data_IF_736611520724
#
_entry.id   IF_736611520724
#
_cell.length_a   1.000
_cell.length_b   1.000
_cell.length_c   1.000
_cell.angle_alpha   90.00
_cell.angle_beta   90.00
_cell.angle_gamma   90.00
#
_symmetry.space_group_name_H-M   'P 1'
#
loop_
_entity.id
_entity.type
_entity.pdbx_description
1 polymer ?
#
# COMPACT_ATOMS: atom_id res chain seq x y z
N UNK A 1 8.59 -24.29 0.72
CA UNK A 1 9.00 -22.98 -0.24
C UNK A 1 7.88 -22.41 -0.73
N UNK A 2 7.83 -20.92 -0.69
CA UNK A 2 6.77 -20.26 -0.94
C UNK A 2 6.70 -19.82 -2.25
N UNK A 3 5.49 -20.52 -2.54
CA UNK A 3 5.55 -20.70 -3.67
C UNK A 3 5.47 -18.97 -3.94
N UNK A 4 5.95 -18.67 -5.86
CA UNK A 4 7.18 -17.73 -5.89
C UNK A 4 5.41 -16.30 -6.53
N UNK A 5 5.16 -15.56 -5.72
CA UNK A 5 3.76 -14.87 -5.64
C UNK A 5 4.20 -14.24 -7.19
N UNK A 6 3.14 -14.20 -8.14
CA UNK A 6 3.58 -14.25 -9.65
C UNK A 6 3.32 -12.68 -10.06
N UNK A 7 3.50 -11.35 -8.83
CA UNK A 7 3.56 -9.88 -9.13
C UNK A 7 5.24 -9.54 -8.85
N UNK A 8 5.78 -10.56 -7.88
CA UNK A 8 6.65 -10.13 -8.07
C UNK A 8 7.57 -11.11 -8.92
N UNK A 9 7.36 -11.94 -9.26
CA UNK A 9 8.09 -12.53 -10.21
C UNK A 9 7.96 -12.26 -11.92
N UNK A 10 6.94 -11.92 -12.14
CA UNK A 10 6.50 -10.89 -13.25
C UNK A 10 7.30 -9.79 -13.22
N UNK A 11 7.99 -9.06 -12.13
CA UNK A 11 9.15 -7.79 -12.17
C UNK A 11 10.56 -8.23 -11.60
N UNK A 12 10.29 -9.62 -11.73
CA UNK A 12 11.66 -10.38 -11.75
C UNK A 12 12.25 -9.28 -10.04
N UNK A 13 11.65 -10.08 -8.70
CA UNK A 13 12.14 -8.80 -7.75
C UNK A 13 11.70 -9.63 -6.86
N UNK A 14 12.73 -9.78 -5.72
CA UNK A 14 12.21 -10.71 -4.70
C UNK A 14 11.19 -10.64 -3.84
N UNK A 15 10.55 -11.63 -3.62
CA UNK A 15 8.75 -11.48 -2.61
C UNK A 15 9.59 -10.48 -1.26
N UNK A 16 9.40 -9.39 -1.19
CA UNK A 16 9.72 -8.74 0.02
C UNK A 16 8.73 -7.95 0.46
N UNK A 17 8.77 -7.30 1.62
CA UNK A 17 7.60 -6.07 1.84
C UNK A 17 8.43 -4.86 1.46
N UNK A 18 9.53 -5.07 1.90
CA UNK A 18 10.29 -3.75 1.15
C UNK A 18 11.09 -3.85 0.06
N UNK A 19 10.25 -3.26 -0.98
CA UNK A 19 10.95 -3.68 -2.39
C UNK A 19 11.17 -1.99 -2.96
N UNK A 20 12.36 -1.96 -3.77
CA UNK A 20 12.83 -1.11 -4.40
C UNK A 20 12.15 -0.69 -5.47
N UNK A 21 10.73 0.26 -5.70
CA UNK A 21 10.49 0.97 -6.67
C UNK A 21 10.96 0.92 -7.63
N UNK A 22 12.20 1.74 -7.41
CA UNK A 22 13.12 2.21 -8.74
C UNK A 22 13.03 1.02 -9.62
N UNK A 23 13.74 -0.21 -9.02
CA UNK A 23 13.86 -1.72 -10.24
C UNK A 23 12.53 -1.66 -10.42
N UNK A 24 10.99 -1.78 -9.64
CA UNK A 24 10.08 -2.13 -10.46
C UNK A 24 9.65 -1.00 -11.79
N UNK A 25 10.10 0.31 -11.24
CA UNK A 25 9.66 1.07 -12.57
C UNK A 25 10.19 0.88 -13.50
N UNK A 26 11.70 0.17 -13.78
CA UNK A 26 12.81 -0.66 -14.72
C UNK A 26 11.93 -1.30 -14.90
N UNK A 27 11.86 -2.80 -14.49
CA UNK A 27 10.84 -3.66 -14.95
C UNK A 27 9.65 -3.18 -15.37
N UNK A 28 9.04 -2.51 -14.85
CA UNK A 28 7.71 -2.32 -15.81
C UNK A 28 8.07 -1.38 -17.03
N UNK A 29 8.99 -0.84 -17.49
CA UNK A 29 8.87 0.47 -19.06
C UNK A 29 9.63 -0.99 -19.72
N UNK A 30 10.27 -2.55 -19.24
CA UNK A 30 10.58 -3.11 -19.92
C UNK A 30 9.91 -3.99 -20.52
N UNK A 31 8.81 -4.43 -19.45
CA UNK A 31 7.39 -5.18 -19.94
C UNK A 31 6.29 -4.31 -20.99
N UNK A 32 6.35 -3.60 -20.35
CA UNK A 32 5.54 -2.82 -21.62
C UNK A 32 6.06 -2.26 -23.11
N UNK A 33 7.15 -2.32 -23.05
CA UNK A 33 7.70 -2.03 -24.45
C UNK A 33 7.98 -3.56 -24.87
N UNK A 34 7.59 -4.87 -24.11
CA UNK A 34 7.58 -5.66 -24.93
C UNK A 34 5.71 -6.24 -25.32
N UNK A 35 4.82 -5.53 -24.55
CA UNK A 35 3.54 -6.04 -24.77
C UNK A 35 3.31 -5.12 -25.57
N UNK A 36 3.46 -3.85 -25.51
CA UNK A 36 2.88 -2.55 -26.13
C UNK A 36 2.14 -3.47 -27.70
N UNK A 37 0.86 -2.54 -27.72
CA UNK A 37 -0.25 -2.64 -28.52
C UNK A 37 0.27 -2.84 -30.10
N UNK A 38 1.17 -1.45 -30.37
CA UNK A 38 1.68 -1.39 -31.61
C UNK A 38 2.45 -2.15 -32.25
N UNK A 39 3.17 -3.02 -31.11
CA UNK A 39 3.95 -4.05 -31.96
C UNK A 39 3.45 -5.35 -32.52
N UNK A 40 2.12 -5.54 -32.08
CA UNK A 40 1.43 -6.45 -32.27
C UNK A 40 -0.13 -6.18 -32.93
N UNK A 41 0.38 -4.53 -33.66
CA UNK A 41 -0.67 -3.61 -34.67
C UNK A 41 -1.37 -5.03 -35.56
N UNK A 42 -0.27 -5.66 -36.56
CA UNK A 42 -0.30 -6.43 -37.66
C UNK A 42 -0.75 -7.75 -37.34
N UNK A 43 -0.50 -8.27 -35.60
CA UNK A 43 -1.21 -9.37 -35.56
C UNK A 43 -2.23 -9.86 -35.32
N UNK A 44 -2.63 -11.04 -35.23
CA UNK A 44 -3.77 -11.96 -35.31
C UNK A 44 -4.81 -11.58 -34.15
N UNK A 45 -6.19 -11.82 -34.55
CA UNK A 45 -7.14 -10.94 -33.12
C UNK A 45 -6.96 -11.31 -32.16
N UNK A 46 -6.16 -12.95 -31.67
CA UNK A 46 -6.08 -13.48 -30.65
C UNK A 46 -4.67 -12.63 -30.22
N UNK A 47 -3.68 -12.64 -30.87
CA UNK A 47 -2.61 -12.09 -29.78
C UNK A 47 -2.57 -10.79 -29.54
N UNK A 48 -3.83 -9.94 -30.08
CA UNK A 48 -3.79 -8.90 -29.99
C UNK A 48 -4.62 -8.58 -28.69
N UNK A 49 -5.55 -9.55 -28.51
CA UNK A 49 -6.05 -9.44 -27.21
C UNK A 49 -5.13 -10.30 -25.71
N UNK A 50 -4.40 -11.60 -26.35
CA UNK A 50 -3.17 -11.79 -25.45
C UNK A 50 -2.40 -10.01 -24.85
N UNK A 51 -1.67 -9.42 -25.84
CA UNK A 51 -1.58 -8.21 -25.41
C UNK A 51 -1.79 -7.32 -24.76
N UNK A 52 -3.47 -7.36 -25.12
CA UNK A 52 -4.46 -6.04 -24.14
C UNK A 52 -4.61 -7.09 -22.37
N UNK A 53 -4.45 -8.29 -22.21
CA UNK A 53 -4.79 -8.94 -21.15
C UNK A 53 -3.03 -8.56 -20.50
N UNK A 54 -2.38 -9.28 -21.09
CA UNK A 54 -1.03 -8.92 -20.55
C UNK A 54 -0.78 -7.53 -20.03
N UNK A 55 -1.11 -6.29 -20.85
CA UNK A 55 -0.95 -5.13 -20.37
C UNK A 55 -1.46 -4.65 -19.07
N UNK A 56 -2.38 -5.43 -18.92
CA UNK A 56 -3.97 -4.70 -18.02
C UNK A 56 -3.39 -5.67 -16.46
N UNK A 57 -2.42 -7.09 -16.83
CA UNK A 57 -2.17 -7.83 -15.41
C UNK A 57 -0.32 -7.12 -15.40
N UNK A 58 0.06 -6.40 -15.81
CA UNK A 58 1.45 -5.57 -15.70
C UNK A 58 1.18 -4.40 -15.09
N UNK A 59 0.07 -3.69 -15.39
CA UNK A 59 -0.54 -2.77 -14.57
C UNK A 59 -1.17 -2.84 -13.34
N UNK A 60 -2.00 -4.04 -13.05
CA UNK A 60 -2.58 -4.22 -11.91
C UNK A 60 -1.61 -4.74 -10.91
N UNK A 61 -0.75 -5.41 -11.29
CA UNK A 61 0.79 -5.98 -10.57
C UNK A 61 1.35 -4.64 -9.87
N UNK A 62 2.03 -3.68 -11.19
CA UNK A 62 2.63 -2.31 -10.37
C UNK A 62 1.54 -1.53 -9.68
N UNK A 63 0.23 -1.38 -9.87
CA UNK A 63 -0.55 -0.76 -8.67
C UNK A 63 -0.54 -1.66 -7.42
N UNK A 64 -0.63 -2.59 -7.76
CA UNK A 64 -0.34 -3.41 -6.25
C UNK A 64 0.99 -3.40 -5.45
N UNK A 65 2.52 -3.29 -6.20
CA UNK A 65 3.25 -3.58 -5.81
C UNK A 65 3.65 -2.17 -5.32
N UNK A 66 3.10 -1.40 -6.18
CA UNK A 66 3.50 0.15 -5.42
C UNK A 66 2.79 0.66 -4.29
N UNK A 67 1.83 0.43 -4.19
CA UNK A 67 1.35 0.82 -2.76
C UNK A 67 1.50 -0.43 -1.90
N UNK A 68 2.14 0.29 -0.67
CA UNK A 68 2.86 -0.59 0.65
C UNK A 68 1.46 -1.59 0.98
N UNK A 69 0.55 -0.87 1.36
CA UNK A 69 -0.71 -1.57 1.81
C UNK A 69 -1.25 -2.52 0.91
N UNK A 70 -1.37 -2.31 -0.31
CA UNK A 70 -1.81 -3.13 -1.28
C UNK A 70 -0.88 -4.53 -1.71
N UNK A 71 0.60 -4.18 -1.54
CA UNK A 71 1.45 -5.38 -1.88
C UNK A 71 1.15 -5.98 -0.25
N UNK A 72 0.99 -5.40 0.99
CA UNK A 72 0.81 -6.21 1.72
C UNK A 72 -0.56 -7.25 1.85
N UNK A 73 -1.49 -6.70 1.19
CA UNK A 73 -2.98 -7.36 1.41
C UNK A 73 -2.86 -8.41 0.66
N UNK A 74 -1.97 -8.24 -0.63
CA UNK A 74 -1.02 -9.21 -1.87
C UNK A 74 -0.40 -10.03 -1.08
N UNK A 75 0.72 -9.77 -0.56
CA UNK A 75 1.61 -11.21 -0.03
C UNK A 75 0.43 -11.60 0.87
N UNK A 76 -0.23 -11.23 2.16
CA UNK A 76 -1.61 -11.97 2.61
C UNK A 76 -2.41 -12.88 2.14
N UNK A 77 -2.78 -12.62 0.90
CA UNK A 77 -3.66 -13.45 0.05
C UNK A 77 -2.82 -14.76 -0.26
N UNK A 78 -1.88 -14.28 -1.05
CA UNK A 78 -1.28 -15.67 -1.33
C UNK A 78 -0.13 -16.63 -0.12
N UNK A 79 -0.28 -16.08 0.85
CA UNK A 79 -0.23 -16.78 2.05
C UNK A 79 -1.87 -17.44 2.55
N UNK A 80 -2.39 -16.83 1.93
CA UNK A 80 -4.09 -17.88 2.64
C UNK A 80 -4.59 -17.19 3.47
N UNK A 81 -4.03 -15.85 3.71
CA UNK A 81 -5.03 -14.81 4.90
C UNK A 81 -5.47 -14.13 4.58
N UNK A 82 -6.88 -13.61 3.94
CA UNK A 82 -7.97 -12.92 2.92
C UNK A 82 -8.29 -11.72 3.91
N UNK A 83 -7.82 -10.59 4.56
CA UNK A 83 -8.23 -9.71 5.20
C UNK A 83 -9.87 -9.23 5.16
N UNK A 84 -10.16 -9.33 3.29
CA UNK A 84 -11.47 -8.70 3.05
C UNK A 84 -12.27 -9.94 3.48
N UNK A 85 -12.21 -10.74 3.11
CA UNK A 85 -13.32 -11.88 3.78
C UNK A 85 -13.24 -11.75 5.40
N UNK A 86 -12.32 -11.41 6.07
CA UNK A 86 -12.27 -10.98 7.75
C UNK A 86 -13.12 -9.54 7.54
N UNK A 87 -13.91 -10.25 8.34
CA UNK A 87 -15.49 -9.40 8.99
C UNK A 87 -14.69 -8.44 10.27
N UNK A 88 -12.91 -8.99 10.61
CA UNK A 88 -12.68 -8.17 11.76
C UNK A 88 -12.41 -6.95 11.76
N UNK A 89 -13.54 -6.19 12.39
CA UNK A 89 -12.94 -4.50 12.50
C UNK A 89 -12.03 -4.70 13.67
N UNK A 90 -11.20 -4.35 13.80
CA UNK A 90 -9.75 -4.57 14.57
C UNK A 90 -10.08 -3.96 16.10
N UNK A 91 -10.19 -5.23 17.29
CA UNK A 91 -10.43 -5.11 18.16
C UNK A 91 -9.63 -4.71 19.25
N UNK A 92 -8.77 -3.27 18.81
CA UNK A 92 -7.89 -3.56 19.58
C UNK A 92 -8.25 -2.15 20.60
N UNK A 93 -8.74 -2.02 21.88
CA UNK A 93 -8.93 -0.85 22.17
C UNK A 93 -7.72 0.52 22.50
N UNK A 94 -6.44 0.15 22.46
CA UNK A 94 -5.85 1.50 22.74
C UNK A 94 -5.47 1.92 21.06
N UNK A 95 -5.33 1.26 20.08
CA UNK A 95 -5.25 1.65 19.12
C UNK A 95 -6.80 2.89 18.77
N UNK A 96 -8.05 2.10 19.10
CA UNK A 96 -9.50 2.73 19.04
C UNK A 96 -9.16 4.03 19.58
N UNK A 97 -8.54 3.95 20.90
CA UNK A 97 -8.57 5.10 21.71
C UNK A 97 -7.57 6.16 21.09
N UNK A 98 -6.31 5.55 20.74
CA UNK A 98 -5.72 6.35 19.44
C UNK A 98 -6.09 6.78 18.29
N UNK A 99 -6.85 6.27 17.46
CA UNK A 99 -7.69 6.77 16.69
C UNK A 99 -8.37 8.05 16.38
N UNK A 100 -9.08 8.01 18.44
CA UNK A 100 -10.02 9.05 18.50
C UNK A 100 -9.17 9.83 18.91
N UNK A 101 -8.34 10.06 19.55
CA UNK A 101 -6.90 11.19 19.52
C UNK A 101 -6.89 12.00 18.42
N UNK A 102 -6.48 10.95 17.32
CA UNK A 102 -5.79 11.85 16.68
C UNK A 102 -6.81 12.17 15.75
N UNK A 103 -7.87 11.77 15.44
CA UNK A 103 -9.23 12.67 14.56
C UNK A 103 -9.60 14.06 15.32
N UNK A 104 -9.52 14.01 16.74
CA UNK A 104 -9.80 15.06 17.51
C UNK A 104 -8.56 15.83 17.23
N UNK A 105 -7.36 15.80 17.35
CA UNK A 105 -6.30 16.67 17.04
C UNK A 105 -5.86 17.18 15.56
N UNK A 106 -6.61 16.43 14.49
CA UNK A 106 -7.02 16.32 12.90
C UNK A 106 -7.75 17.54 13.29
N UNK A 107 -9.11 17.77 13.98
CA UNK A 107 -9.99 18.66 13.93
C UNK A 107 -9.60 20.20 14.52
N UNK A 108 -8.48 19.87 15.38
CA UNK A 108 -8.03 21.15 16.22
C UNK A 108 -7.54 22.35 15.06
N UNK A 109 -6.19 21.31 14.40
CA UNK A 109 -5.86 21.58 13.08
C UNK A 109 -6.24 23.08 12.37
N UNK A 110 -7.63 22.75 12.21
CA UNK A 110 -7.99 24.13 11.28
C UNK A 110 -8.12 25.42 12.51
N UNK A 111 -8.18 25.42 13.60
CA UNK A 111 -8.45 26.33 14.50
C UNK A 111 -7.18 26.56 15.28
N UNK A 112 -6.08 25.99 14.89
CA UNK A 112 -4.54 26.25 15.78
C UNK A 112 -3.80 27.76 15.73
N UNK A 113 -3.23 28.60 16.73
CA UNK A 113 -2.87 29.73 16.22
C UNK A 113 -1.81 29.83 15.49
N UNK A 114 -0.99 28.57 15.29
CA UNK A 114 0.28 28.48 14.00
C UNK A 114 -0.56 26.79 13.19
N UNK A 115 -1.17 27.52 12.74
CA UNK A 115 -1.38 26.21 11.30
C UNK A 115 -0.15 25.54 10.90
N UNK A 116 0.85 26.17 10.66
CA UNK A 116 2.45 25.41 9.67
C UNK A 116 2.70 24.86 10.41
N UNK A 117 3.02 25.44 12.21
CA UNK A 117 3.92 24.94 13.42
C UNK A 117 2.92 23.05 13.31
N UNK A 118 1.38 23.19 13.60
CA UNK A 118 0.76 22.03 14.25
C UNK A 118 0.41 20.83 12.93
N UNK A 119 0.30 21.64 11.74
CA UNK A 119 0.80 20.77 10.32
C UNK A 119 2.23 19.80 10.58
N UNK A 120 3.15 20.63 10.72
CA UNK A 120 4.00 19.83 10.40
C UNK A 120 4.49 18.91 11.69
N UNK A 121 3.98 19.47 13.23
CA UNK A 121 3.92 18.29 13.49
C UNK A 121 3.20 17.10 14.01
N UNK A 122 1.83 17.06 13.36
CA UNK A 122 0.78 16.28 12.97
C UNK A 122 1.64 15.25 11.68
N UNK A 123 2.05 16.05 10.73
CA UNK A 123 2.91 15.28 9.79
C UNK A 123 3.45 14.11 10.05
N UNK A 124 4.65 14.49 10.92
CA UNK A 124 5.75 13.76 11.88
C UNK A 124 5.38 12.94 12.95
N UNK A 125 4.05 12.72 13.52
CA UNK A 125 3.48 12.10 13.75
C UNK A 125 2.90 10.66 13.25
N UNK A 126 2.21 11.14 11.93
CA UNK A 126 1.99 10.06 10.84
C UNK A 126 2.74 9.45 9.94
N UNK A 127 3.81 9.80 10.57
CA UNK A 127 5.41 9.46 9.35
C UNK A 127 5.54 8.81 10.35
N UNK A 128 6.42 8.95 11.77
CA UNK A 128 6.47 7.95 12.96
C UNK A 128 5.37 6.44 12.57
N UNK A 129 4.21 6.97 12.82
CA UNK A 129 3.54 6.10 12.83
C UNK A 129 3.48 5.12 11.57
N UNK A 130 3.29 5.35 10.68
CA UNK A 130 4.08 4.48 9.33
C UNK A 130 4.86 3.71 9.53
N UNK A 131 5.89 4.14 9.97
CA UNK A 131 7.43 3.71 9.90
C UNK A 131 7.33 2.58 10.91
N UNK A 132 6.63 2.66 12.23
CA UNK A 132 6.46 1.93 13.10
C UNK A 132 5.99 0.53 12.38
N UNK A 133 4.07 0.95 12.15
CA UNK A 133 3.55 -0.19 11.50
C UNK A 133 3.81 -0.72 10.50
N UNK A 134 4.84 0.02 9.43
CA UNK A 134 5.59 -0.25 8.21
C UNK A 134 6.80 -1.74 8.79
N UNK A 135 7.35 -1.55 9.91
CA UNK A 135 8.44 -2.28 9.89
C UNK A 135 7.88 -2.95 10.63
N UNK A 136 6.72 -3.07 11.83
CA UNK A 136 6.31 -4.76 11.78
C UNK A 136 6.28 -5.56 11.16
N UNK A 137 5.12 -4.77 10.20
CA UNK A 137 4.36 -5.69 9.13
C UNK A 137 5.52 -5.94 8.04
N UNK A 138 6.39 -5.82 7.65
CA UNK A 138 8.15 -6.31 7.26
C UNK A 138 8.25 -7.70 7.93
N UNK A 139 8.56 -7.45 9.26
CA UNK A 139 8.95 -8.39 10.46
C UNK A 139 8.31 -9.71 10.48
N UNK A 140 6.83 -9.39 10.73
CA UNK A 140 5.34 -10.59 10.61
C UNK A 140 5.38 -10.63 9.06
N UNK A 141 5.49 -10.62 8.26
CA UNK A 141 5.51 -11.08 6.85
C UNK A 141 6.45 -12.17 6.33
N UNK A 142 7.77 -11.93 6.87
CA UNK A 142 9.33 -12.62 6.68
C UNK A 142 9.18 -13.71 7.69
N UNK A 143 8.18 -13.44 9.15
CA UNK A 143 8.62 -14.74 9.98
C UNK A 143 7.64 -16.16 9.56
N UNK A 144 7.12 -16.42 8.34
CA UNK A 144 6.99 -17.37 8.05
C UNK A 144 5.88 -18.38 9.03
N UNK A 145 5.17 -17.37 10.07
CA UNK A 145 4.12 -17.89 10.62
C UNK A 145 3.09 -17.12 10.66
N UNK A 146 1.70 -18.30 11.00
CA UNK A 146 0.76 -18.20 10.33
C UNK A 146 -0.34 -16.90 11.68
N UNK A 147 0.27 -17.48 12.66
CA UNK A 147 -0.31 -16.58 13.68
C UNK A 147 0.53 -14.99 13.68
N UNK A 148 1.69 -14.98 12.88
CA UNK A 148 1.88 -13.73 12.73
C UNK A 148 1.40 -13.26 11.38
N UNK A 149 0.85 -13.73 10.45
CA UNK A 149 0.24 -13.63 9.72
C UNK A 149 -1.32 -12.58 9.81
N UNK A 150 -1.48 -13.04 11.01
CA UNK A 150 -2.79 -12.50 11.48
C UNK A 150 -2.56 -11.57 12.37
N UNK A 151 -1.33 -11.19 13.05
CA UNK A 151 -0.84 -9.60 13.08
C UNK A 151 -0.46 -8.77 11.86
N UNK A 152 -0.25 -9.28 10.97
CA UNK A 152 0.10 -8.67 9.88
C UNK A 152 -1.10 -8.30 9.37
N UNK A 153 -2.33 -8.37 9.23
CA UNK A 153 -3.21 -8.17 9.34
C UNK A 153 -3.82 -6.84 9.87
N UNK A 154 -3.89 -6.70 11.34
CA UNK A 154 -4.03 -6.15 12.03
C UNK A 154 -3.16 -4.67 11.72
N UNK A 155 -1.99 -5.10 11.66
CA UNK A 155 -0.82 -3.66 11.21
C UNK A 155 -1.23 -3.46 9.67
N UNK A 156 -2.06 -4.05 8.58
CA UNK A 156 -2.96 -3.64 7.45
C UNK A 156 -3.45 -2.71 7.83
N UNK A 157 -4.66 -2.93 8.51
CA UNK A 157 -5.55 -2.08 9.45
C UNK A 157 -5.43 -1.02 10.06
N UNK A 158 -4.27 -0.78 10.77
CA UNK A 158 -3.50 0.17 11.12
C UNK A 158 -3.12 0.83 9.92
N UNK A 159 -2.36 0.74 9.21
CA UNK A 159 -2.06 1.46 7.82
C UNK A 159 -3.15 2.29 7.49
N UNK A 160 -4.27 1.23 6.99
CA UNK A 160 -4.83 1.92 6.49
C UNK A 160 -5.57 3.62 6.98
N UNK A 161 -5.37 3.28 8.17
CA UNK A 161 -6.04 4.27 9.08
C UNK A 161 -4.80 5.68 9.01
N UNK A 162 -4.04 5.08 8.98
CA UNK A 162 -2.97 6.52 9.23
C UNK A 162 -2.77 6.70 7.65
N UNK A 163 -2.97 6.06 6.53
CA UNK A 163 -2.80 6.89 5.37
C UNK A 163 -4.11 7.19 4.84
N UNK A 164 -4.90 7.15 5.34
CA UNK A 164 -6.79 7.97 5.29
C UNK A 164 -6.45 9.35 6.32
N UNK A 165 -5.78 9.39 7.22
CA UNK A 165 -5.20 10.61 8.24
C UNK A 165 -4.32 11.41 7.41
N UNK A 166 -3.77 10.77 6.59
CA UNK A 166 -2.57 11.50 5.59
C UNK A 166 -2.97 12.19 4.66
N UNK A 167 -4.40 11.46 4.26
CA UNK A 167 -5.03 12.10 2.77
C UNK A 167 -6.03 13.55 3.56
N UNK A 168 -6.70 12.95 4.76
CA UNK A 168 -7.62 14.30 5.25
C UNK A 168 -6.56 14.90 5.48
N UNK A 169 -5.41 15.43 6.09
CA UNK A 169 -4.14 16.14 6.46
C UNK A 169 -4.06 17.36 5.19
N UNK A 170 -3.76 16.33 4.18
CA UNK A 170 -2.99 16.89 3.47
C UNK A 170 -4.45 17.80 2.67
N UNK A 171 -5.91 18.06 2.68
CA UNK A 171 -7.06 18.50 2.07
C UNK A 171 -7.30 19.64 3.32
N UNK A 172 -7.43 19.78 4.59
CA UNK A 172 -6.36 20.52 5.34
C UNK A 172 -5.32 21.48 4.97
N UNK A 173 -4.71 21.37 4.65
CA UNK A 173 -3.57 21.86 4.11
C UNK A 173 -3.89 22.74 2.89
N UNK A 174 -4.19 22.34 2.09
CA UNK A 174 -4.50 22.67 0.47
C UNK A 174 -5.65 23.65 0.86
N UNK A 175 -6.86 23.51 1.87
CA UNK A 175 -7.88 24.57 1.94
C UNK A 175 -7.74 25.40 3.17
N UNK A 176 -6.15 25.86 3.79
CA UNK A 176 -5.74 26.48 4.53
C UNK A 176 -4.77 27.49 3.78
N UNK A 177 -4.28 27.24 2.75
CA UNK A 177 -2.98 27.76 1.73
C UNK A 177 -3.75 28.20 0.34
N UNK A 178 -5.03 27.66 0.02
CA UNK A 178 -5.84 28.27 -0.86
C UNK A 178 -6.49 29.16 -0.77
N UNK A 179 -6.25 30.57 0.45
CA UNK A 179 -6.91 31.78 0.26
C UNK A 179 -5.92 32.76 0.17
#
# INVERSE_FOLDING_TARGET
MVEAMRYFELFAIPVDYNIDLATINKHYLELQRAVHPDRHANASSRDKLMAVQSTAEINDALQTLKHPVKRAEYMLSELGVDIRAEQQTLQDPMFLMQQMELREELEELESASDPDVAIANFESQIKQLKAQYSNELAEQLASNDEAQYQQAADNIRKLKFVYKLKDELERIEDSLFDD
#
